data_IF_093593008356
#
_entry.id   IF_093593008356
#
_cell.length_a   1.000
_cell.length_b   1.000
_cell.length_c   1.000
_cell.angle_alpha   90.00
_cell.angle_beta   90.00
_cell.angle_gamma   90.00
#
_symmetry.space_group_name_H-M   'P 1'
#
loop_
_entity.id
_entity.type
_entity.pdbx_description
1 polymer ?
#
# COMPACT_ATOMS: atom_id res chain seq x y z
N UNK A 1 -19.02 31.25 -8.01
CA UNK A 1 -18.85 30.86 -6.99
C UNK A 1 -17.48 30.16 -7.15
N UNK A 2 -16.28 30.72 -6.38
CA UNK A 2 -14.69 30.38 -6.37
C UNK A 2 -15.43 29.54 -5.32
N UNK A 3 -14.80 27.73 -5.16
CA UNK A 3 -14.64 27.24 -3.89
C UNK A 3 -12.85 26.78 -3.47
N UNK A 4 -12.37 27.56 -2.89
CA UNK A 4 -11.40 27.24 -2.92
C UNK A 4 -10.65 25.93 -2.02
N UNK A 5 -10.22 25.07 -2.92
CA UNK A 5 -9.87 24.03 -2.44
C UNK A 5 -8.36 23.51 -1.34
N UNK A 6 -7.98 24.75 -1.18
CA UNK A 6 -6.75 25.01 0.13
C UNK A 6 -7.11 24.36 1.40
N UNK A 7 -8.93 24.37 1.72
CA UNK A 7 -8.93 24.06 2.90
C UNK A 7 -9.52 22.47 2.99
N UNK A 8 -9.32 21.88 2.12
CA UNK A 8 -10.44 20.15 1.80
C UNK A 8 -9.19 19.24 1.78
N UNK A 9 -9.60 18.41 3.35
CA UNK A 9 -8.48 17.16 3.17
C UNK A 9 -9.05 16.26 2.22
N UNK A 10 -7.99 16.46 1.56
CA UNK A 10 -7.99 15.23 0.79
C UNK A 10 -7.48 13.57 0.94
N UNK A 11 -8.41 12.57 1.12
CA UNK A 11 -8.14 11.61 1.53
C UNK A 11 -7.66 11.00 3.30
N UNK A 12 -7.12 10.86 3.75
CA UNK A 12 -6.62 10.62 5.20
C UNK A 12 -6.47 11.85 5.85
N UNK A 13 -6.19 12.71 5.20
CA UNK A 13 -5.81 14.18 5.54
C UNK A 13 -6.48 14.72 6.72
N UNK A 14 -7.72 14.19 6.53
CA UNK A 14 -8.89 14.58 7.99
C UNK A 14 -8.86 13.94 8.97
N UNK A 15 -8.83 15.05 9.91
CA UNK A 15 -8.29 14.63 11.50
C UNK A 15 -7.17 13.84 11.93
N UNK A 16 -6.36 14.09 10.98
CA UNK A 16 -4.93 13.51 10.86
C UNK A 16 -4.46 13.96 12.47
N UNK A 17 -3.36 13.13 13.34
CA UNK A 17 -2.97 14.01 14.30
C UNK A 17 -1.92 14.39 14.40
N UNK A 18 -2.00 15.89 15.01
CA UNK A 18 -0.62 16.84 14.42
C UNK A 18 0.04 17.28 15.75
N UNK A 19 0.20 16.30 16.68
CA UNK A 19 0.44 16.41 17.87
C UNK A 19 0.82 14.98 18.66
N UNK A 20 1.81 14.77 19.53
CA UNK A 20 2.36 13.28 20.19
C UNK A 20 0.72 12.86 20.91
N UNK A 21 0.26 13.65 21.62
CA UNK A 21 -1.04 13.43 22.82
C UNK A 21 -2.42 12.77 21.87
N UNK A 22 -2.52 13.56 20.87
CA UNK A 22 -3.45 13.04 19.52
C UNK A 22 -2.93 11.78 19.04
N UNK A 23 -1.28 11.60 18.45
CA UNK A 23 -1.15 10.64 17.76
C UNK A 23 -1.44 9.39 18.27
N UNK A 24 -0.74 9.56 20.32
CA UNK A 24 -1.08 8.35 20.93
C UNK A 24 -2.49 7.86 21.15
N UNK A 25 -3.48 9.02 21.68
CA UNK A 25 -5.26 9.08 21.13
C UNK A 25 -5.19 8.20 20.36
N UNK A 26 -4.91 8.63 18.93
CA UNK A 26 -5.54 7.78 17.95
C UNK A 26 -4.93 6.44 17.63
N UNK A 27 -3.95 5.96 18.17
CA UNK A 27 -3.11 4.71 18.39
C UNK A 27 -4.01 3.63 19.15
N UNK A 28 -4.23 3.97 19.85
CA UNK A 28 -4.84 3.71 21.13
C UNK A 28 -6.79 3.38 20.89
N UNK A 29 -7.20 4.05 20.14
CA UNK A 29 -8.54 3.71 19.32
C UNK A 29 -8.38 3.00 18.10
N UNK A 30 -7.49 3.19 17.11
CA UNK A 30 -7.01 2.37 15.86
C UNK A 30 -6.99 0.90 16.70
N UNK A 31 -5.80 0.53 18.07
CA UNK A 31 -5.70 -0.37 18.13
C UNK A 31 -7.38 -1.08 18.61
N UNK A 32 -7.94 -0.37 19.35
CA UNK A 32 -9.17 -0.71 19.93
C UNK A 32 -10.30 -1.21 19.11
N UNK A 33 -9.94 -0.87 17.72
CA UNK A 33 -11.29 -1.00 16.80
C UNK A 33 -10.58 -2.26 15.62
N UNK A 34 -9.43 -2.19 15.44
CA UNK A 34 -8.72 -3.16 14.45
C UNK A 34 -7.82 -4.26 15.30
N UNK A 35 -7.80 -4.02 16.44
CA UNK A 35 -6.78 -5.30 16.98
C UNK A 35 -5.39 -5.22 16.30
N UNK A 36 -5.08 -4.46 15.60
CA UNK A 36 -3.76 -4.60 14.96
C UNK A 36 -2.54 -3.82 16.05
N UNK A 37 -1.31 -4.56 15.64
CA UNK A 37 -0.46 -3.38 16.48
C UNK A 37 -0.21 -2.30 16.60
N UNK A 38 0.22 -1.69 17.75
CA UNK A 38 0.52 -0.48 17.26
C UNK A 38 1.24 0.43 16.42
N UNK A 39 2.47 -0.14 16.21
CA UNK A 39 3.70 -0.23 15.78
C UNK A 39 3.24 -0.21 13.91
N UNK A 40 2.33 -1.27 13.87
CA UNK A 40 1.74 -1.09 12.26
C UNK A 40 0.66 0.12 12.23
N UNK A 41 0.31 0.25 13.32
CA UNK A 41 -1.01 1.17 12.93
C UNK A 41 -0.10 2.63 13.05
N UNK A 42 0.84 2.74 13.47
CA UNK A 42 1.67 4.05 13.54
C UNK A 42 2.60 4.17 12.21
N UNK A 43 3.05 2.75 11.96
CA UNK A 43 3.68 3.34 10.37
C UNK A 43 2.46 3.49 9.07
N UNK A 44 1.06 2.73 9.21
CA UNK A 44 -0.28 2.99 8.44
C UNK A 44 -0.41 4.64 7.99
N UNK A 45 -0.65 5.00 9.93
CA UNK A 45 -1.24 6.74 10.14
C UNK A 45 0.28 7.10 9.09
N UNK A 46 1.44 6.81 9.27
CA UNK A 46 2.46 8.06 8.36
C UNK A 46 2.34 7.86 7.25
N UNK A 47 1.79 6.95 6.15
CA UNK A 47 1.65 6.79 5.11
C UNK A 47 0.33 7.06 4.43
N UNK A 48 -0.97 6.97 5.24
CA UNK A 48 -2.26 6.50 4.33
C UNK A 48 -3.19 8.00 5.54
N UNK A 49 -2.27 8.34 6.41
CA UNK A 49 -3.09 8.78 7.25
C UNK A 49 -4.64 8.33 7.94
N UNK A 50 -5.33 9.33 8.10
CA UNK A 50 -6.55 8.58 8.49
C UNK A 50 -7.28 7.15 8.24
N UNK A 51 -7.12 7.36 6.89
CA UNK A 51 -7.63 5.58 6.19
C UNK A 51 -6.56 4.78 6.68
N UNK A 52 -5.59 4.59 7.74
CA UNK A 52 -5.17 3.38 7.79
C UNK A 52 -5.88 2.94 8.96
N UNK A 53 -6.97 3.20 9.59
CA UNK A 53 -7.94 2.64 10.56
C UNK A 53 -8.66 1.18 9.38
N UNK A 54 -8.95 1.93 8.21
CA UNK A 54 -9.51 1.03 7.07
C UNK A 54 -8.59 -0.57 6.41
N UNK A 55 -7.58 0.22 6.48
CA UNK A 55 -6.38 -0.59 5.93
C UNK A 55 -6.08 -1.59 6.79
N UNK A 56 -5.72 -0.98 8.29
CA UNK A 56 -6.30 -2.07 9.34
C UNK A 56 -7.16 -2.87 9.63
N UNK A 57 -8.42 -2.72 9.14
CA UNK A 57 -9.35 -3.23 9.05
C UNK A 57 -9.41 -4.94 7.94
N UNK A 58 -9.22 -3.86 6.76
CA UNK A 58 -8.95 -5.04 5.60
C UNK A 58 -8.46 -6.56 6.04
N UNK A 59 -7.23 -6.33 6.56
CA UNK A 59 -6.93 -7.39 7.12
C UNK A 59 -6.04 -7.70 8.24
N UNK A 60 -7.21 -8.54 8.94
CA UNK A 60 -6.93 -8.77 10.52
C UNK A 60 -6.10 -10.23 10.99
N UNK A 61 -5.93 -10.34 9.71
CA UNK A 61 -4.70 -11.55 9.31
C UNK A 61 -3.20 -11.68 9.01
N UNK A 62 -2.51 -12.15 9.41
CA UNK A 62 -0.94 -11.98 9.64
C UNK A 62 -0.93 -13.01 7.82
N UNK A 63 -1.28 -12.55 7.28
CA UNK A 63 -0.98 -13.05 5.54
C UNK A 63 0.62 -12.92 5.55
N UNK A 64 1.41 -11.79 6.39
CA UNK A 64 2.39 -11.70 6.31
C UNK A 64 3.10 -10.50 5.64
N UNK A 65 4.33 -9.66 6.29
CA UNK A 65 5.24 -9.21 5.24
C UNK A 65 4.94 -9.67 3.67
N UNK A 66 5.36 -8.86 2.84
CA UNK A 66 6.01 -9.09 1.76
C UNK A 66 7.40 -9.78 1.83
N UNK A 67 7.49 -10.85 1.03
CA UNK A 67 8.97 -12.24 1.09
C UNK A 67 9.71 -11.01 1.93
N UNK A 68 10.52 -9.77 1.21
CA UNK A 68 11.68 -9.73 1.34
C UNK A 68 11.82 -7.99 1.67
N UNK A 69 10.42 -7.48 1.95
CA UNK A 69 10.30 -6.23 2.06
C UNK A 69 9.66 -6.00 2.86
N UNK A 70 9.83 -5.85 3.99
CA UNK A 70 9.05 -5.56 5.50
C UNK A 70 8.07 -4.44 5.41
N UNK A 71 8.50 -3.72 4.51
CA UNK A 71 7.44 -2.59 4.68
C UNK A 71 6.46 -2.11 4.20
N UNK A 72 5.60 -3.31 3.66
CA UNK A 72 4.33 -3.47 3.39
C UNK A 72 4.02 -5.01 3.58
N UNK A 73 2.50 -5.06 4.07
CA UNK A 73 1.96 -6.07 4.06
C UNK A 73 1.42 -6.91 3.26
N UNK A 74 0.95 -8.10 2.84
CA UNK A 74 0.17 -8.23 1.61
C UNK A 74 -1.37 -7.94 1.88
N UNK A 75 -1.44 -8.00 2.58
CA UNK A 75 -3.31 -7.21 2.96
C UNK A 75 -3.61 -5.80 2.99
N UNK A 76 -2.34 -4.99 2.90
CA UNK A 76 -2.07 -3.92 2.28
C UNK A 76 -2.13 -3.70 0.93
N UNK A 77 -1.04 -4.64 0.63
CA UNK A 77 -1.23 -4.83 -0.64
C UNK A 77 -2.85 -4.95 -1.55
N UNK A 78 -3.27 -5.58 -1.10
CA UNK A 78 -4.35 -6.38 -1.63
C UNK A 78 -5.76 -4.95 -1.58
N UNK A 79 -5.79 -4.50 -0.46
CA UNK A 79 -6.23 -2.80 -0.05
C UNK A 79 -6.08 -1.81 -1.17
N UNK A 80 -4.82 -2.02 -1.44
CA UNK A 80 -4.45 -0.57 -2.50
C UNK A 80 -4.89 -1.32 -3.52
N UNK A 81 -4.86 -2.86 -4.63
CA UNK A 81 -5.28 -3.37 -5.37
C UNK A 81 -6.91 -2.63 -5.42
N UNK A 82 -7.52 -3.15 -4.43
CA UNK A 82 -9.05 -2.97 -4.85
C UNK A 82 -9.41 -1.44 -4.61
N UNK A 83 -9.18 -0.58 -3.45
CA UNK A 83 -9.83 0.12 -3.27
C UNK A 83 -8.89 2.20 -4.05
N UNK A 84 -7.67 1.84 -4.99
CA UNK A 84 -7.14 2.74 -5.17
C UNK A 84 -6.66 2.72 -6.65
N UNK A 85 -7.70 2.03 -7.25
CA UNK A 85 -7.94 2.28 -8.90
C UNK A 85 -7.04 1.62 -9.47
N UNK A 86 -6.56 0.15 -9.72
CA UNK A 86 -5.01 -0.08 -10.05
C UNK A 86 -5.74 -1.27 -11.05
N UNK A 87 -5.26 -0.86 -12.39
CA UNK A 87 -5.20 -1.71 -13.65
C UNK A 87 -3.68 -2.29 -13.95
N UNK A 88 -2.82 -1.95 -13.94
CA UNK A 88 -1.50 -2.91 -13.77
C UNK A 88 -0.63 -2.75 -12.70
N UNK A 89 0.62 -3.53 -13.08
CA UNK A 89 1.18 -4.29 -11.45
C UNK A 89 2.00 -3.34 -11.59
N UNK A 90 2.41 -2.22 -12.36
CA UNK A 90 3.06 -0.71 -12.20
C UNK A 90 2.34 0.43 -11.37
N UNK A 91 1.04 0.04 -11.87
CA UNK A 91 0.03 1.49 -10.64
C UNK A 91 0.54 0.81 -9.11
N UNK A 92 0.86 -0.13 -8.62
CA UNK A 92 1.10 -0.70 -7.44
C UNK A 92 2.45 -0.59 -6.97
N UNK A 93 3.68 -0.81 -7.61
CA UNK A 93 5.13 -0.82 -7.44
C UNK A 93 5.76 0.55 -7.49
N UNK A 94 5.41 1.29 -8.42
CA UNK A 94 5.92 2.55 -8.82
C UNK A 94 4.89 3.70 -8.25
N UNK A 95 3.91 3.81 -7.95
CA UNK A 95 3.08 4.71 -8.09
C UNK A 95 2.26 4.88 -7.44
N UNK A 96 1.69 3.71 -6.28
CA UNK A 96 1.05 3.49 -5.22
C UNK A 96 1.33 2.96 -3.98
N UNK A 97 3.00 2.62 -3.74
CA UNK A 97 3.88 2.32 -2.56
C UNK A 97 5.26 2.69 -3.11
N UNK A 98 5.88 3.09 -2.61
CA UNK A 98 7.26 3.48 -2.16
C UNK A 98 8.10 2.21 -2.26
N UNK A 99 7.75 0.99 -3.09
CA UNK A 99 9.09 0.01 -3.21
C UNK A 99 9.71 -0.07 -4.03
N UNK A 100 9.62 0.97 -5.52
CA UNK A 100 10.68 0.91 -6.25
C UNK A 100 11.22 1.57 -5.91
N UNK A 101 10.88 3.15 -4.76
CA UNK A 101 11.67 4.44 -4.99
C UNK A 101 12.88 4.11 -3.73
N UNK A 102 12.12 3.06 -3.08
CA UNK A 102 13.01 2.86 -1.45
C UNK A 102 13.90 1.51 -1.92
N UNK A 103 14.29 1.46 -3.51
CA UNK A 103 14.86 0.23 -3.85
C UNK A 103 14.81 -1.25 -3.17
N UNK A 104 13.98 -1.53 -2.54
CA UNK A 104 13.59 -2.76 -1.40
C UNK A 104 12.87 -3.50 -2.35
N UNK A 105 12.01 -3.15 -3.08
CA UNK A 105 11.67 -4.74 -4.17
C UNK A 105 12.06 -5.78 -4.72
N UNK A 106 11.94 -7.18 -4.85
CA UNK A 106 12.97 -7.59 -5.01
C UNK A 106 11.85 -8.59 -6.35
N UNK A 107 12.32 -9.60 -7.06
CA UNK A 107 11.80 -10.35 -7.73
C UNK A 107 10.83 -11.30 -6.96
N UNK A 108 11.29 -12.02 -5.85
CA UNK A 108 10.24 -12.30 -4.95
C UNK A 108 8.77 -11.52 -4.67
N UNK A 109 9.33 -9.91 -4.51
CA UNK A 109 8.05 -9.42 -3.58
C UNK A 109 7.03 -9.12 -4.81
N UNK A 110 7.89 -8.91 -6.17
CA UNK A 110 6.82 -8.44 -7.93
C UNK A 110 5.92 -9.62 -7.90
N UNK A 111 6.76 -11.16 -7.49
CA UNK A 111 5.79 -12.33 -7.54
C UNK A 111 4.72 -12.15 -6.78
N UNK A 112 4.79 -11.88 -5.41
CA UNK A 112 3.71 -12.00 -4.46
C UNK A 112 2.53 -11.16 -4.50
N UNK A 113 3.25 -9.83 -4.91
CA UNK A 113 1.87 -8.70 -5.47
C UNK A 113 1.56 -8.85 -6.92
N UNK A 114 1.96 -9.62 -7.93
CA UNK A 114 1.20 -9.60 -8.79
C UNK A 114 0.56 -11.22 -8.39
N UNK A 115 0.22 -12.01 -7.73
CA UNK A 115 -0.49 -13.24 -7.64
C UNK A 115 -1.37 -12.30 -6.53
N UNK A 116 -1.68 -11.38 -5.74
CA UNK A 116 -2.53 -10.44 -4.89
C UNK A 116 -3.28 -10.08 -5.97
N UNK A 117 -2.74 -9.11 -7.06
CA UNK A 117 -3.26 -8.43 -7.71
C UNK A 117 -4.29 -9.20 -9.07
N UNK A 118 -3.23 -10.40 -9.22
CA UNK A 118 -4.27 -11.08 -10.08
C UNK A 118 -5.81 -11.94 -10.03
N UNK A 119 -5.29 -12.17 -8.20
CA UNK A 119 -6.61 -12.87 -7.58
C UNK A 119 -7.27 -11.96 -7.75
N UNK A 120 -7.42 -10.27 -7.14
CA UNK A 120 -8.34 -9.41 -6.56
C UNK A 120 -8.63 -8.39 -7.95
N UNK A 121 -8.11 -8.59 -8.94
CA UNK A 121 -8.72 -7.97 -10.52
C UNK A 121 -8.90 -9.47 -10.92
N UNK A 122 -8.95 -10.66 -10.85
CA UNK A 122 -9.21 -12.14 -11.56
C UNK A 122 -8.86 -12.18 -13.07
N UNK A 123 -7.05 -11.88 -13.07
CA UNK A 123 -6.66 -11.60 -14.32
C UNK A 123 -6.36 -13.09 -14.64
N UNK A 124 -6.19 -13.83 -15.70
CA UNK A 124 -5.93 -15.06 -16.20
C UNK A 124 -4.26 -14.95 -15.92
N UNK A 125 -3.94 -16.36 -16.15
CA UNK A 125 -2.38 -16.62 -15.51
C UNK A 125 -1.43 -16.07 -17.12
N UNK A 126 -1.92 -15.84 -18.34
CA UNK A 126 -1.41 -15.05 -19.59
C UNK A 126 -1.49 -13.58 -19.31
N UNK A 127 -2.41 -13.09 -18.77
CA UNK A 127 -2.47 -11.85 -18.81
C UNK A 127 -1.54 -10.95 -17.09
N UNK A 128 -1.28 -11.72 -16.27
CA UNK A 128 -0.54 -12.21 -14.64
C UNK A 128 0.41 -12.36 -15.40
N UNK A 129 1.78 -13.08 -16.14
CA UNK A 129 2.42 -12.94 -16.75
C UNK A 129 3.02 -11.81 -17.86
N UNK A 130 2.16 -11.39 -18.56
CA UNK A 130 2.35 -9.95 -19.35
C UNK A 130 2.78 -8.70 -18.50
N UNK A 131 1.70 -8.46 -17.51
CA UNK A 131 1.83 -7.78 -16.27
C UNK A 131 3.34 -7.44 -15.51
N UNK A 132 3.31 -8.67 -15.15
CA UNK A 132 5.06 -9.11 -14.27
C UNK A 132 6.04 -8.34 -15.29
N UNK A 133 5.82 -8.86 -16.65
CA UNK A 133 7.16 -8.69 -17.67
C UNK A 133 7.33 -7.33 -18.22
N UNK A 134 5.79 -6.41 -18.27
CA UNK A 134 5.74 -5.04 -18.65
C UNK A 134 6.15 -4.01 -17.17
N UNK A 135 5.94 -4.65 -15.64
CA UNK A 135 6.60 -3.97 -14.69
C UNK A 135 7.87 -4.26 -14.43
N UNK A 136 8.77 -5.53 -15.02
CA UNK A 136 10.13 -5.25 -15.19
C UNK A 136 10.65 -4.46 -15.99
N UNK A 137 10.48 -4.93 -17.53
CA UNK A 137 10.89 -3.68 -18.60
C UNK A 137 10.87 -2.08 -17.25
N UNK A 138 9.90 -1.52 -17.35
CA UNK A 138 9.75 -0.40 -16.72
C UNK A 138 10.18 -0.02 -15.59
N UNK A 139 10.67 -0.74 -14.83
CA UNK A 139 11.34 -0.74 -13.77
C UNK A 139 12.91 -0.73 -14.18
N UNK A 140 13.73 -1.36 -14.89
CA UNK A 140 14.86 -1.49 -15.56
C UNK A 140 15.23 -0.24 -16.55
N UNK A 141 13.87 -0.12 -17.17
CA UNK A 141 13.97 1.54 -17.78
C UNK A 141 14.22 2.50 -17.47
N UNK A 142 12.91 3.22 -16.64
CA UNK A 142 12.66 4.08 -16.02
C UNK A 142 13.25 4.38 -14.39
N UNK A 143 13.37 3.53 -13.75
CA UNK A 143 13.77 3.49 -12.27
C UNK A 143 15.32 2.78 -12.16
N UNK A 144 15.70 2.37 -13.41
CA UNK A 144 17.15 2.23 -13.35
C UNK A 144 17.64 0.49 -12.15
N UNK A 145 16.27 -0.03 -11.85
CA UNK A 145 16.33 -1.09 -10.76
C UNK A 145 16.48 -1.94 -11.37
N UNK A 146 17.30 -3.30 -11.28
CA UNK A 146 17.50 -4.66 -11.70
C UNK A 146 17.02 -5.41 -10.23
N UNK A 147 15.98 -6.13 -10.46
CA UNK A 147 15.43 -6.93 -9.64
C UNK A 147 16.15 -8.33 -9.44
N UNK A 148 16.84 -8.45 -8.47
CA UNK A 148 17.73 -9.90 -8.10
C UNK A 148 16.81 -11.01 -7.88
#
# INVERSE_FOLDING_TARGET
>A
RKVTTQAMPIGGGRDFPTNAAARASWLALAHSKTGAEERRLDALLSRYGTRATQIATHGSGDEGRLPDSESYSKSEIDYIVRNEFVEHLADIVMRRSTLAISGSLTGRDLQAIAAIAGQALGWSAGRLAREVEAAIVELEDRNLMRLG
#
